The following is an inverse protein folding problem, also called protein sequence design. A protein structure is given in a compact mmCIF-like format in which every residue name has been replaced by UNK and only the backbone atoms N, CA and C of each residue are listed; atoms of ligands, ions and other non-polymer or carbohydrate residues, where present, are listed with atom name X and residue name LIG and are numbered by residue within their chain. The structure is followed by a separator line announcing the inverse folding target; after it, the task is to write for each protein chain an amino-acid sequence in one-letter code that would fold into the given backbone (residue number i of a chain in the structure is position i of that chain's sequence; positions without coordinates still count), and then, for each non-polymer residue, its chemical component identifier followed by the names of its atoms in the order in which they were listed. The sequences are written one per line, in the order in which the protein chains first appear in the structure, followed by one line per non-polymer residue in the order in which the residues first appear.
data_IF_294417166964
#
_entry.id   IF_294417166964
#
_cell.length_a   1.000
_cell.length_b   1.000
_cell.length_c   1.000
_cell.angle_alpha   90.00
_cell.angle_beta   90.00
_cell.angle_gamma   90.00
#
_symmetry.space_group_name_H-M   'P 1'
#
loop_
_entity.id
_entity.type
_entity.pdbx_description
1 polymer ?
#
# COMPACT_ATOMS: atom_id res chain seq x y z
N UNK A 1 46.40 1.86 22.90
CA UNK A 1 45.07 3.17 23.45
C UNK A 1 44.03 2.37 22.97
N UNK A 2 43.36 2.60 21.60
CA UNK A 2 42.25 2.42 21.23
C UNK A 2 41.29 1.09 21.71
N UNK A 3 42.19 0.06 21.86
CA UNK A 3 41.63 -1.05 21.71
C UNK A 3 41.17 -1.36 23.46
N UNK A 4 42.03 -0.82 24.37
CA UNK A 4 41.79 -0.56 25.68
C UNK A 4 40.44 -0.14 25.87
N UNK A 5 40.54 0.96 25.75
CA UNK A 5 39.16 1.86 25.57
C UNK A 5 37.91 1.29 25.11
N UNK A 6 38.08 0.64 23.85
CA UNK A 6 37.00 -0.22 23.37
C UNK A 6 36.24 -1.05 24.52
N UNK A 7 37.03 -1.82 25.01
CA UNK A 7 37.23 -3.00 25.48
C UNK A 7 36.44 -2.50 26.59
N UNK A 8 37.12 -1.73 27.74
CA UNK A 8 35.81 -1.25 28.76
C UNK A 8 34.92 -0.71 28.69
N UNK A 9 35.09 0.58 27.05
CA UNK A 9 33.17 0.52 26.87
C UNK A 9 32.40 -1.12 26.92
N UNK A 10 33.03 -1.94 26.28
CA UNK A 10 32.04 -3.17 25.88
C UNK A 10 31.89 -3.82 27.45
N UNK A 11 33.08 -3.71 28.24
CA UNK A 11 32.98 -4.43 30.22
C UNK A 11 31.87 -3.54 30.76
N UNK A 12 31.82 -2.34 30.34
CA UNK A 12 30.66 -1.96 31.44
C UNK A 12 29.78 -1.93 31.75
N UNK A 13 28.81 -2.14 32.54
CA UNK A 13 27.49 -2.76 32.98
C UNK A 13 26.67 -1.71 31.62
N UNK A 14 26.55 -0.08 31.28
CA UNK A 14 26.41 0.27 30.26
C UNK A 14 26.57 -0.58 28.99
N UNK A 15 27.39 -0.52 28.36
CA UNK A 15 28.17 -1.23 27.16
C UNK A 15 27.51 -2.64 27.40
N UNK A 16 27.61 -3.76 28.15
CA UNK A 16 26.84 -5.10 28.35
C UNK A 16 24.92 -4.47 27.79
N UNK A 17 24.49 -3.68 28.64
CA UNK A 17 23.26 -3.46 28.54
C UNK A 17 22.89 -3.07 26.90
N UNK A 18 23.36 -2.11 26.19
CA UNK A 18 23.46 -1.82 25.38
C UNK A 18 23.50 -3.43 24.16
N UNK A 19 24.61 -4.25 24.40
CA UNK A 19 25.02 -5.28 23.81
C UNK A 19 24.11 -6.29 23.73
N UNK A 20 23.28 -6.35 25.01
CA UNK A 20 22.16 -7.38 25.53
C UNK A 20 20.90 -6.84 24.17
N UNK A 21 20.74 -5.57 24.36
CA UNK A 21 19.47 -5.35 23.62
C UNK A 21 19.66 -5.64 22.22
N UNK A 22 20.80 -4.99 21.69
CA UNK A 22 21.38 -5.52 20.00
C UNK A 22 21.13 -6.64 19.96
N UNK A 23 21.69 -7.81 20.34
CA UNK A 23 21.13 -8.86 20.39
C UNK A 23 19.49 -9.44 19.87
N UNK A 24 18.83 -8.58 20.70
CA UNK A 24 17.49 -9.40 20.65
C UNK A 24 16.79 -8.10 19.65
N UNK A 25 17.38 -7.20 19.73
CA UNK A 25 17.05 -6.25 18.08
C UNK A 25 17.72 -6.42 16.99
N UNK A 26 18.65 -6.95 16.66
CA UNK A 26 19.47 -6.43 15.30
C UNK A 26 19.00 -7.89 14.88
N UNK A 27 19.69 -9.41 16.04
CA UNK A 27 19.10 -11.02 15.41
C UNK A 27 17.86 -11.01 14.96
N UNK A 28 16.58 -10.57 15.91
CA UNK A 28 15.36 -10.58 15.43
C UNK A 28 15.03 -10.29 14.12
N UNK A 29 15.97 -8.60 13.75
CA UNK A 29 15.05 -8.06 12.33
C UNK A 29 16.10 -9.23 11.49
N UNK A 30 16.72 -9.29 11.27
CA UNK A 30 17.79 -10.24 10.21
C UNK A 30 17.31 -11.43 10.22
N UNK A 31 16.92 -12.60 11.54
CA UNK A 31 16.24 -13.25 11.43
C UNK A 31 14.78 -12.81 10.58
N UNK A 32 14.04 -12.38 10.88
CA UNK A 32 12.37 -12.08 10.11
C UNK A 32 12.74 -11.67 8.89
N UNK A 33 13.92 -11.15 8.21
CA UNK A 33 14.15 -10.63 7.23
C UNK A 33 14.68 -12.22 5.97
N UNK A 34 15.50 -12.82 7.13
CA UNK A 34 15.86 -14.20 6.31
C UNK A 34 14.23 -15.08 6.35
N UNK A 35 13.64 -15.26 6.95
CA UNK A 35 12.76 -16.20 7.23
C UNK A 35 11.26 -15.87 6.59
N UNK A 36 10.92 -14.72 6.67
CA UNK A 36 9.51 -14.02 6.53
C UNK A 36 9.36 -13.74 5.44
N UNK A 37 10.59 -12.72 5.08
CA UNK A 37 10.85 -11.94 3.66
C UNK A 37 11.67 -12.66 2.66
N UNK A 38 12.27 -13.34 3.23
CA UNK A 38 13.36 -14.38 2.25
C UNK A 38 14.29 -13.65 1.67
N UNK A 39 14.48 -12.12 2.39
CA UNK A 39 15.35 -11.65 1.43
C UNK A 39 16.77 -11.69 2.33
N UNK A 40 17.89 -12.77 1.19
CA UNK A 40 18.94 -13.69 1.45
C UNK A 40 20.10 -12.53 0.97
N UNK A 41 19.58 -11.88 -0.17
CA UNK A 41 20.50 -10.50 -0.73
C UNK A 41 19.86 -9.73 -1.43
N UNK A 42 20.34 -8.41 -1.65
CA UNK A 42 19.97 -7.82 -2.76
C UNK A 42 19.55 -7.77 -4.33
N UNK A 43 18.59 -8.15 -4.74
CA UNK A 43 18.65 -8.56 -6.37
C UNK A 43 19.73 -7.22 -6.92
N UNK A 44 19.27 -5.95 -6.56
CA UNK A 44 20.11 -4.84 -7.42
C UNK A 44 21.30 -4.77 -7.01
N UNK A 45 22.51 -3.52 -7.42
CA UNK A 45 23.71 -3.21 -7.45
C UNK A 45 23.81 -1.87 -7.28
N UNK A 46 25.06 -1.59 -6.50
CA UNK A 46 25.12 0.29 -6.56
C UNK A 46 24.18 0.89 -5.08
N UNK A 47 25.36 1.33 -4.77
CA UNK A 47 25.24 1.98 -2.77
C UNK A 47 23.72 2.49 -3.02
N UNK A 48 23.43 3.46 -3.89
CA UNK A 48 21.93 3.97 -3.64
C UNK A 48 21.13 3.08 -4.10
N UNK A 49 20.87 2.04 -4.77
CA UNK A 49 19.77 1.29 -5.37
C UNK A 49 19.57 -0.18 -4.14
N UNK A 50 20.99 -0.55 -3.66
CA UNK A 50 20.95 -1.63 -2.39
C UNK A 50 20.47 -0.48 -0.83
N UNK A 51 20.22 0.45 -0.99
CA UNK A 51 19.98 1.29 0.11
C UNK A 51 18.68 1.35 0.20
N UNK A 52 17.84 1.62 -1.02
CA UNK A 52 16.43 2.01 -1.78
C UNK A 52 15.80 1.27 -1.17
N UNK A 53 16.70 -0.64 -1.81
CA UNK A 53 16.08 -1.95 -1.34
C UNK A 53 15.82 -2.54 -0.26
N UNK A 54 17.25 -2.36 0.60
CA UNK A 54 17.33 -2.37 2.40
C UNK A 54 15.79 -1.32 2.92
N UNK A 55 15.85 0.22 2.32
CA UNK A 55 14.86 0.58 3.08
C UNK A 55 13.65 -0.04 2.96
N UNK A 56 13.00 -0.10 1.67
CA UNK A 56 12.24 -0.73 1.30
C UNK A 56 11.83 -1.82 2.42
N UNK A 57 12.55 -3.18 2.54
CA UNK A 57 12.12 -3.77 3.40
C UNK A 57 12.17 -3.66 4.61
N UNK A 58 12.86 -2.57 5.42
CA UNK A 58 12.79 -2.15 6.68
C UNK A 58 11.37 -1.61 7.00
N UNK A 59 10.89 -0.62 5.59
CA UNK A 59 9.66 -0.11 6.08
C UNK A 59 8.30 -0.80 5.80
N UNK A 60 8.53 -2.13 4.87
CA UNK A 60 7.29 -3.46 4.94
C UNK A 60 7.37 -4.10 5.96
N UNK A 61 8.65 -3.94 7.08
CA UNK A 61 8.79 -4.87 7.86
C UNK A 61 7.91 -4.08 9.12
N UNK A 62 7.76 -2.47 9.06
CA UNK A 62 7.35 -1.82 9.94
C UNK A 62 5.92 -2.16 9.56
N UNK A 63 5.64 -1.45 8.64
CA UNK A 63 4.12 -1.64 8.04
C UNK A 63 3.32 -3.02 8.55
N UNK A 64 4.44 -4.27 8.24
CA UNK A 64 3.72 -5.07 9.41
C UNK A 64 3.64 -5.38 10.84
N UNK A 65 4.55 -4.61 11.59
CA UNK A 65 4.32 -4.35 12.94
C UNK A 65 3.00 -3.77 13.65
N UNK A 66 2.88 -2.39 12.73
CA UNK A 66 2.14 -1.34 12.65
C UNK A 66 0.31 -2.47 12.65
N UNK A 67 0.39 -3.16 11.20
CA UNK A 67 -0.67 -3.92 11.01
C UNK A 67 -1.31 -4.85 12.05
N UNK A 68 -0.41 -5.26 12.71
CA UNK A 68 -0.52 -5.75 13.66
C UNK A 68 -0.49 -5.49 15.05
N UNK A 69 -0.62 -4.45 15.70
CA UNK A 69 -0.84 -2.95 16.28
C UNK A 69 -2.24 -2.48 16.20
N UNK A 70 -2.36 -2.37 15.15
CA UNK A 70 -3.84 -1.77 14.65
C UNK A 70 -4.81 -2.46 15.16
N UNK A 71 -4.52 -4.09 14.22
CA UNK A 71 -5.51 -5.27 14.65
C UNK A 71 -5.96 -5.83 16.31
N UNK A 72 -4.52 -4.93 17.01
CA UNK A 72 -4.74 -5.64 18.45
C UNK A 72 -5.31 -4.71 19.20
N UNK A 73 -5.17 -3.21 18.94
CA UNK A 73 -6.06 -2.15 19.27
C UNK A 73 -6.88 -1.00 18.46
N UNK A 74 -8.33 -1.60 17.55
CA UNK A 74 -8.29 -0.87 16.49
C UNK A 74 -8.96 0.71 17.27
N UNK A 75 -9.67 0.75 18.49
CA UNK A 75 -10.02 2.05 18.95
C UNK A 75 -9.03 2.96 18.45
N UNK A 76 -7.56 2.95 18.87
CA UNK A 76 -6.37 3.86 18.76
C UNK A 76 -6.20 4.38 17.61
N UNK A 77 -6.48 3.51 16.89
CA UNK A 77 -6.38 4.09 14.80
C UNK A 77 -7.73 3.93 14.27
N UNK A 78 -8.86 3.89 14.73
CA UNK A 78 -10.44 4.39 13.93
C UNK A 78 -10.14 5.87 14.08
N UNK A 79 -9.44 6.47 12.55
CA UNK A 79 -10.12 7.73 12.52
C UNK A 79 -11.14 7.52 11.83
N UNK A 80 -12.24 8.17 12.25
CA UNK A 80 -13.45 8.24 11.72
C UNK A 80 -13.30 9.12 10.12
N UNK A 81 -13.36 8.43 9.46
CA UNK A 81 -13.87 9.02 7.81
C UNK A 81 -14.97 9.53 8.34
N UNK A 82 -14.67 10.80 7.89
CA UNK A 82 -15.87 12.17 7.95
C UNK A 82 -16.32 11.90 6.44
N UNK A 83 -17.54 11.66 6.27
CA UNK A 83 -18.36 11.05 4.98
C UNK A 83 -18.63 12.49 4.85
N UNK A 84 -17.89 12.74 3.21
CA UNK A 84 -19.02 14.10 3.36
C UNK A 84 -19.92 13.68 2.25
N UNK A 85 -21.48 13.73 2.43
CA UNK A 85 -22.58 13.28 2.33
C UNK A 85 -22.64 13.77 0.35
N UNK A 86 -22.22 15.41 0.14
CA UNK A 86 -22.47 16.14 -0.66
C UNK A 86 -21.13 15.16 -1.83
N UNK A 87 -19.96 15.25 -1.62
CA UNK A 87 -19.63 14.38 -2.56
C UNK A 87 -19.90 12.94 -2.95
N UNK A 88 -20.66 12.05 -1.63
CA UNK A 88 -20.96 11.27 -2.21
C UNK A 88 -22.49 11.25 -3.10
N UNK A 89 -23.32 12.43 -2.77
CA UNK A 89 -24.16 12.27 -3.48
C UNK A 89 -23.88 12.80 -5.35
N UNK A 90 -22.64 13.73 -5.41
CA UNK A 90 -22.30 13.88 -6.44
C UNK A 90 -22.02 13.02 -7.28
N UNK A 91 -21.25 12.13 -6.84
CA UNK A 91 -20.60 10.26 -7.18
C UNK A 91 -21.80 10.19 -7.57
N UNK A 92 -22.67 9.86 -7.13
CA UNK A 92 -23.96 9.17 -7.34
C UNK A 92 -25.04 9.18 -8.82
N UNK A 93 -25.09 10.62 -8.50
CA UNK A 93 -25.65 11.65 -9.74
C UNK A 93 -24.90 11.30 -11.18
N UNK A 94 -23.67 11.60 -10.74
CA UNK A 94 -22.52 11.16 -11.94
C UNK A 94 -22.70 9.85 -12.86
N UNK A 95 -23.13 8.62 -11.91
CA UNK A 95 -22.86 7.21 -11.86
C UNK A 95 -24.78 6.95 -12.73
N UNK A 96 -25.46 8.04 -12.25
CA UNK A 96 -27.03 8.03 -12.56
C UNK A 96 -27.20 8.22 -13.85
N UNK A 97 -26.63 9.32 -13.88
CA UNK A 97 -26.62 10.31 -14.92
C UNK A 97 -25.54 9.87 -16.37
N UNK A 98 -24.63 8.90 -15.88
CA UNK A 98 -23.96 8.26 -17.45
C UNK A 98 -24.54 6.50 -17.60
N UNK A 99 -25.51 6.35 -16.99
CA UNK A 99 -25.70 4.81 -17.15
C UNK A 99 -27.60 5.30 -18.31
N UNK A 100 -27.70 6.41 -17.54
CA UNK A 100 -29.35 7.03 -18.25
C UNK A 100 -28.44 7.37 -20.27
N UNK A 101 -27.99 8.53 -20.22
CA UNK A 101 -27.07 8.21 -21.02
C UNK A 101 -26.85 7.37 -22.09
N UNK A 102 -26.17 6.12 -21.77
CA UNK A 102 -25.82 4.89 -22.45
C UNK A 102 -27.30 3.97 -22.92
N UNK A 103 -27.94 4.40 -22.17
CA UNK A 103 -29.46 3.45 -22.17
C UNK A 103 -30.12 4.36 -23.48
N UNK A 104 -30.01 5.22 -23.44
CA UNK A 104 -30.97 6.21 -24.15
C UNK A 104 -30.30 6.19 -25.66
N UNK A 105 -28.73 6.18 -25.81
CA UNK A 105 -27.63 5.46 -27.22
C UNK A 105 -28.51 4.47 -27.11
N UNK A 106 -28.21 3.34 -26.60
CA UNK A 106 -28.94 1.76 -27.36
C UNK A 106 -30.14 1.78 -27.56
N UNK A 107 -31.22 2.70 -27.07
CA UNK A 107 -32.47 2.84 -27.97
C UNK A 107 -32.25 3.62 -29.09
N UNK A 108 -31.50 4.86 -28.94
CA UNK A 108 -31.70 5.08 -30.33
C UNK A 108 -30.57 4.72 -31.49
N UNK A 109 -30.49 3.27 -31.37
CA UNK A 109 -29.33 2.56 -32.53
C UNK A 109 -30.55 1.58 -32.80
N UNK A 110 -31.53 1.34 -31.78
CA UNK A 110 -32.71 0.07 -32.19
C UNK A 110 -33.73 1.21 -33.27
N UNK A 111 -34.04 2.35 -32.84
CA UNK A 111 -35.05 2.80 -33.57
C UNK A 111 -34.44 3.49 -35.04
N UNK A 112 -32.68 3.39 -35.17
CA UNK A 112 -32.18 3.68 -36.75
C UNK A 112 -32.52 2.42 -37.39
N UNK A 113 -32.05 1.50 -36.85
CA UNK A 113 -32.45 0.00 -37.65
C UNK A 113 -34.04 0.20 -38.31
N UNK A 114 -34.79 0.40 -37.21
CA UNK A 114 -36.38 0.41 -37.75
C UNK A 114 -37.12 1.08 -38.62
N UNK A 115 -36.19 2.80 -38.79
CA UNK A 115 -36.31 3.52 -39.83
C UNK A 115 -35.58 3.04 -40.88
N UNK A 116 -34.62 2.62 -41.46
CA UNK A 116 -33.74 2.21 -41.83
C UNK A 116 -33.97 0.96 -42.85
N UNK A 117 -35.29 0.78 -42.54
CA UNK A 117 -35.93 -1.12 -43.11
C UNK A 117 -37.36 -0.78 -44.13
N UNK A 118 -37.53 0.78 -43.67
CA UNK A 118 -38.52 1.02 -44.83
C UNK A 118 -38.31 2.09 -46.21
N UNK A 119 -38.86 1.27 -47.06
CA UNK A 119 -38.22 1.79 -48.77
C UNK A 119 -38.67 2.98 -49.13
N UNK A 120 -37.52 3.81 -48.98
CA UNK A 120 -37.97 5.29 -49.73
C UNK A 120 -38.71 5.64 -51.68
N UNK A 121 -39.31 4.29 -51.75
CA UNK A 121 -39.07 4.28 -53.67
C UNK A 121 -40.65 3.98 -53.84
N UNK A 122 -41.65 4.30 -52.96
CA UNK A 122 -43.05 4.76 -53.40
C UNK A 122 -43.96 5.87 -53.09
N UNK A 123 -42.89 6.55 -53.49
CA UNK A 123 -43.86 8.28 -54.02
C UNK A 123 -43.12 8.89 -55.23
N UNK A 124 -43.62 8.37 -56.31
CA UNK A 124 -44.23 8.69 -57.72
C UNK A 124 -45.67 8.54 -57.77
#
# INVERSE_FOLDING_TARGET
MFKHHVKENLESDHGKAIYAQRKIDVETIFGRLKGVFGMRRTHVRGKQAVHSDTGMMLMSMNLTKLALEVRRKPEAFQHKSVKNKNRDETITFMIISSRFLFLELVISQHLFHFLGTFPLGAYF
#
